data_IF_124946101980
#
_entry.id   IF_124946101980
#
_cell.length_a   1.000
_cell.length_b   1.000
_cell.length_c   1.000
_cell.angle_alpha   90.00
_cell.angle_beta   90.00
_cell.angle_gamma   90.00
#
_symmetry.space_group_name_H-M   'P 1'
#
loop_
_entity.id
_entity.type
_entity.pdbx_description
1 polymer ?
#
# COMPACT_ATOMS: atom_id res chain seq x y z
N UNK A 1 -54.51 2.03 -36.48
CA UNK A 1 -53.27 1.69 -35.41
C UNK A 1 -52.90 1.80 -34.12
N UNK A 2 -52.01 0.46 -33.52
CA UNK A 2 -52.40 0.22 -32.19
C UNK A 2 -51.38 0.71 -30.75
N UNK A 3 -52.04 1.34 -30.30
CA UNK A 3 -51.62 1.82 -28.77
C UNK A 3 -50.49 1.24 -27.70
N UNK A 4 -50.84 0.06 -28.58
CA UNK A 4 -50.00 -0.42 -26.96
C UNK A 4 -48.23 -0.97 -28.29
N UNK A 5 -47.89 -0.80 -29.40
CA UNK A 5 -46.61 -0.36 -29.34
C UNK A 5 -45.78 0.72 -28.55
N UNK A 6 -46.29 1.79 -28.56
CA UNK A 6 -45.52 2.86 -28.40
C UNK A 6 -45.24 2.98 -26.81
N UNK A 7 -46.28 2.04 -25.81
CA UNK A 7 -46.20 2.03 -23.98
C UNK A 7 -44.97 0.97 -24.35
N UNK A 8 -44.87 0.39 -25.40
CA UNK A 8 -43.53 -0.67 -24.82
C UNK A 8 -42.38 -0.13 -25.56
N UNK A 9 -41.89 0.40 -26.56
CA UNK A 9 -40.97 1.49 -26.86
C UNK A 9 -40.66 2.57 -25.70
N UNK A 10 -41.53 3.36 -24.94
CA UNK A 10 -41.47 4.00 -23.96
C UNK A 10 -40.66 3.08 -22.70
N UNK A 11 -41.25 1.77 -22.26
CA UNK A 11 -40.89 1.08 -21.35
C UNK A 11 -39.13 0.25 -21.85
N UNK A 12 -39.05 0.15 -22.84
CA UNK A 12 -37.40 -0.29 -23.75
C UNK A 12 -36.30 0.78 -23.58
N UNK A 13 -37.02 1.72 -23.82
CA UNK A 13 -35.91 3.21 -23.70
C UNK A 13 -35.66 3.69 -22.17
N UNK A 14 -36.56 3.45 -21.58
CA UNK A 14 -36.56 3.68 -19.96
C UNK A 14 -35.62 2.69 -19.36
N UNK A 15 -35.85 1.42 -19.66
CA UNK A 15 -34.58 0.21 -19.16
C UNK A 15 -33.53 0.24 -19.79
N UNK A 16 -33.26 1.22 -20.76
CA UNK A 16 -31.69 0.99 -21.60
C UNK A 16 -31.11 2.30 -20.70
N UNK A 17 -31.45 3.78 -20.02
CA UNK A 17 -31.05 4.78 -19.58
C UNK A 17 -30.74 4.10 -18.13
N UNK A 18 -31.47 2.99 -17.71
CA UNK A 18 -31.37 2.71 -15.53
C UNK A 18 -30.02 1.78 -16.38
N UNK A 19 -29.80 0.68 -17.36
CA UNK A 19 -28.85 -0.25 -16.99
C UNK A 19 -27.45 0.60 -17.73
N UNK A 20 -27.42 1.81 -18.25
CA UNK A 20 -26.49 2.69 -18.43
C UNK A 20 -26.05 3.66 -17.51
N UNK A 21 -26.52 3.79 -16.36
CA UNK A 21 -26.28 4.14 -15.12
C UNK A 21 -25.15 3.40 -13.83
N UNK A 22 -26.22 2.00 -14.65
CA UNK A 22 -25.62 0.95 -13.47
C UNK A 22 -23.84 0.83 -14.04
N UNK A 23 -23.81 0.77 -15.31
CA UNK A 23 -22.81 0.51 -15.91
C UNK A 23 -21.61 1.68 -15.56
N UNK A 24 -22.29 2.74 -15.59
CA UNK A 24 -21.37 4.27 -15.30
C UNK A 24 -21.11 3.83 -14.29
N UNK A 25 -21.39 4.28 -12.95
CA UNK A 25 -21.28 3.72 -11.68
C UNK A 25 -19.82 2.60 -11.44
N UNK A 26 -20.87 2.04 -11.89
CA UNK A 26 -19.46 0.52 -11.44
C UNK A 26 -18.41 1.14 -12.04
N UNK A 27 -18.00 1.89 -13.45
CA UNK A 27 -16.25 2.06 -13.75
C UNK A 27 -16.30 3.15 -13.34
N UNK A 28 -17.00 4.59 -12.39
CA UNK A 28 -16.51 5.36 -11.59
C UNK A 28 -15.59 4.63 -10.36
N UNK A 29 -16.80 3.77 -9.86
CA UNK A 29 -16.36 3.05 -8.92
C UNK A 29 -14.97 2.54 -9.30
N UNK A 30 -14.63 1.98 -9.78
CA UNK A 30 -13.42 1.07 -10.13
C UNK A 30 -12.29 1.70 -10.28
N UNK A 31 -12.50 2.99 -11.55
CA UNK A 31 -11.42 4.10 -11.67
C UNK A 31 -11.31 5.01 -10.09
N UNK A 32 -12.02 5.08 -8.84
CA UNK A 32 -11.39 5.72 -8.21
C UNK A 32 -10.92 4.82 -7.13
N UNK A 33 -11.08 3.42 -6.93
CA UNK A 33 -10.40 2.66 -6.40
C UNK A 33 -8.95 2.80 -7.22
N UNK A 34 -8.62 2.63 -8.34
CA UNK A 34 -7.46 2.83 -9.07
C UNK A 34 -6.50 3.89 -8.66
N UNK A 35 -7.32 5.05 -8.87
CA UNK A 35 -6.76 6.09 -8.31
C UNK A 35 -6.06 5.77 -6.70
N UNK A 36 -6.86 5.74 -5.74
CA UNK A 36 -6.80 5.57 -4.06
C UNK A 36 -5.78 4.36 -4.29
N UNK A 37 -5.58 3.35 -4.53
CA UNK A 37 -4.81 2.38 -4.65
C UNK A 37 -3.23 3.17 -5.36
N UNK A 38 -3.35 3.77 -6.13
CA UNK A 38 -1.71 4.51 -7.13
C UNK A 38 -1.51 5.57 -5.62
N UNK A 39 -2.49 6.14 -5.49
CA UNK A 39 -2.00 6.91 -4.28
C UNK A 39 -1.27 6.69 -3.24
N UNK A 40 -1.87 5.54 -3.14
CA UNK A 40 -1.42 4.73 -1.89
C UNK A 40 0.05 4.30 -2.11
N UNK A 41 0.20 3.62 -2.68
CA UNK A 41 1.75 3.05 -2.87
C UNK A 41 2.48 3.92 -3.34
N UNK A 42 2.35 5.54 -4.08
CA UNK A 42 3.17 6.39 -4.36
C UNK A 42 3.53 6.93 -2.72
N UNK A 43 2.41 7.06 -2.34
CA UNK A 43 2.78 7.58 -0.52
C UNK A 43 3.75 6.73 0.08
N UNK A 44 3.39 5.55 -0.14
CA UNK A 44 4.65 4.51 0.62
C UNK A 44 5.50 4.07 0.39
N UNK A 45 5.95 4.83 -1.22
CA UNK A 45 7.28 4.20 -1.46
C UNK A 45 8.44 5.58 -1.14
N UNK A 46 7.80 6.31 -0.40
CA UNK A 46 9.16 7.23 0.33
C UNK A 46 9.73 6.98 1.88
N UNK A 47 9.61 5.72 2.65
CA UNK A 47 10.35 5.33 3.50
C UNK A 47 11.65 5.45 3.46
N UNK A 48 12.43 6.17 4.12
CA UNK A 48 14.02 6.90 4.52
C UNK A 48 14.62 5.59 4.22
N UNK A 49 15.05 5.73 3.30
CA UNK A 49 16.44 4.72 2.76
C UNK A 49 17.67 4.72 2.98
N UNK A 50 17.33 4.91 4.55
CA UNK A 50 19.17 4.17 4.91
C UNK A 50 19.45 2.50 4.63
N UNK A 51 18.64 2.08 4.54
CA UNK A 51 18.57 0.43 4.33
C UNK A 51 20.15 0.63 3.29
N UNK A 52 21.66 0.21 3.81
CA UNK A 52 22.50 0.11 2.90
C UNK A 52 23.64 1.03 3.45
N UNK A 53 23.28 2.19 4.12
CA UNK A 53 24.08 3.28 4.93
C UNK A 53 25.27 2.37 5.92
N UNK A 54 26.45 2.33 5.88
CA UNK A 54 27.52 1.21 6.54
C UNK A 54 26.56 1.36 8.60
N UNK A 55 27.03 0.40 8.87
CA UNK A 55 26.40 0.64 10.71
C UNK A 55 27.91 1.33 11.04
N UNK A 56 27.63 2.39 12.19
CA UNK A 56 28.65 3.21 12.37
C UNK A 56 28.96 2.66 12.92
N UNK A 57 30.63 2.17 13.63
CA UNK A 57 31.64 1.23 14.69
C UNK A 57 30.99 2.35 16.14
N UNK A 58 30.91 1.41 17.21
CA UNK A 58 29.93 1.31 18.48
C UNK A 58 30.82 0.81 19.25
N UNK A 59 30.74 1.11 20.79
CA UNK A 59 31.73 0.45 21.59
C UNK A 59 30.45 -0.01 22.69
N UNK A 60 30.55 -0.92 23.10
CA UNK A 60 29.63 -1.31 24.50
C UNK A 60 30.45 -1.97 25.59
N UNK A 61 29.69 -2.02 26.63
CA UNK A 61 29.91 -2.78 27.66
C UNK A 61 28.97 -4.56 27.97
N UNK A 62 29.81 -5.88 27.99
CA UNK A 62 29.06 -6.56 28.22
C UNK A 62 28.51 -6.62 29.86
N UNK A 63 27.19 -7.24 29.77
CA UNK A 63 27.04 -8.13 31.49
C UNK A 63 28.08 -7.69 31.91
N UNK A 64 28.82 -8.82 31.66
CA UNK A 64 30.06 -9.62 32.24
C UNK A 64 31.30 -8.16 32.52
N UNK A 65 31.39 -6.93 32.27
CA UNK A 65 32.02 -6.23 32.55
C UNK A 65 33.23 -5.88 31.21
N UNK A 66 33.26 -6.72 29.93
CA UNK A 66 33.60 -6.86 28.68
C UNK A 66 32.96 -5.74 27.43
N UNK A 67 34.39 -4.78 27.40
CA UNK A 67 34.18 -4.01 26.66
C UNK A 67 34.63 -4.38 24.60
N UNK A 68 33.32 -4.60 24.13
CA UNK A 68 33.32 -4.64 22.55
C UNK A 68 32.67 -4.01 21.99
N UNK A 69 33.37 -4.26 20.42
CA UNK A 69 33.11 -3.05 19.22
C UNK A 69 32.61 -3.69 18.62
N UNK A 70 32.09 -3.13 17.42
CA UNK A 70 31.01 -3.63 16.99
C UNK A 70 31.83 -4.13 15.03
N UNK A 71 32.95 -3.61 15.40
CA UNK A 71 34.12 -3.70 14.19
C UNK A 71 34.90 -4.71 14.51
N UNK A 72 35.01 -5.54 16.09
CA UNK A 72 35.32 -7.18 16.55
C UNK A 72 35.04 -7.80 15.44
N UNK A 73 33.53 -8.20 14.91
CA UNK A 73 32.76 -8.93 14.34
C UNK A 73 33.06 -8.94 12.56
N UNK A 74 33.92 -8.15 12.23
CA UNK A 74 34.11 -7.90 10.65
C UNK A 74 34.26 -9.39 10.06
N UNK A 75 34.12 -9.20 8.77
CA UNK A 75 34.13 -10.98 8.32
C UNK A 75 32.91 -12.08 8.53
N UNK A 76 31.96 -11.35 9.30
CA UNK A 76 31.21 -12.31 10.05
C UNK A 76 29.53 -11.20 9.89
N UNK A 77 28.49 -12.04 9.20
CA UNK A 77 27.22 -11.73 9.76
C UNK A 77 26.83 -11.32 10.52
N UNK A 78 26.35 -10.42 11.11
CA UNK A 78 25.84 -10.03 12.54
C UNK A 78 24.63 -9.35 12.87
N UNK A 79 23.76 -9.97 13.03
CA UNK A 79 22.24 -9.20 13.91
C UNK A 79 22.50 -8.52 15.15
N UNK A 80 22.36 -7.21 15.22
CA UNK A 80 22.16 -6.65 16.24
C UNK A 80 20.33 -6.04 16.72
N UNK A 81 20.21 -6.04 17.84
CA UNK A 81 19.34 -5.94 18.83
C UNK A 81 19.38 -4.92 19.90
N UNK A 82 17.21 -4.41 20.04
CA UNK A 82 17.65 -3.43 21.12
C UNK A 82 16.59 -3.94 21.46
N UNK A 83 17.19 -4.17 23.15
CA UNK A 83 16.51 -4.59 24.06
C UNK A 83 16.39 -3.74 25.31
N UNK A 84 15.41 -3.48 26.38
CA UNK A 84 15.48 -3.15 27.64
C UNK A 84 15.46 -4.07 28.89
N UNK A 85 15.57 -3.84 30.31
CA UNK A 85 15.11 -4.48 30.97
C UNK A 85 14.74 -3.55 32.09
N UNK A 86 13.30 -3.55 32.63
CA UNK A 86 13.00 -2.76 33.15
C UNK A 86 13.47 -2.64 34.81
#
# INVERSE_FOLDING_TARGET
MSSKQTKRARREAARRARQRRRRIRWRTAAALTILAVTGIVLFSAGSDDQAGALAPDFELETPDGETVRLSDYRGRPVAVTFMHTD
#
